data_IF_244194005474
#
_entry.id   IF_244194005474
#
_cell.length_a   1.000
_cell.length_b   1.000
_cell.length_c   1.000
_cell.angle_alpha   90.00
_cell.angle_beta   90.00
_cell.angle_gamma   90.00
#
_symmetry.space_group_name_H-M   'P 1'
#
loop_
_entity.id
_entity.type
_entity.pdbx_description
1 polymer ?
#
# COMPACT_ATOMS: atom_id res chain seq x y z
N UNK A 1 18.88 44.36 -57.76
CA UNK A 1 17.98 44.03 -57.10
C UNK A 1 17.98 42.78 -57.48
N UNK A 2 18.32 41.99 -56.04
CA UNK A 2 17.16 40.62 -55.85
C UNK A 2 18.47 40.33 -54.87
N UNK A 3 18.83 40.45 -53.47
CA UNK A 3 19.37 39.58 -52.67
C UNK A 3 19.30 39.83 -50.96
N UNK A 4 18.11 40.68 -50.99
CA UNK A 4 17.46 40.89 -49.65
C UNK A 4 16.52 39.87 -49.25
N UNK A 5 15.46 39.13 -49.93
CA UNK A 5 14.34 38.78 -49.88
C UNK A 5 14.43 36.97 -49.35
N UNK A 6 15.94 36.72 -49.81
CA UNK A 6 15.93 35.33 -49.46
C UNK A 6 15.89 34.84 -47.91
N UNK A 7 17.02 35.78 -47.26
CA UNK A 7 17.07 35.87 -45.52
C UNK A 7 16.00 35.80 -44.78
N UNK A 8 15.64 36.58 -45.20
CA UNK A 8 14.23 36.90 -44.69
C UNK A 8 12.75 36.10 -44.09
N UNK A 9 12.96 35.05 -45.76
CA UNK A 9 12.13 34.11 -46.25
C UNK A 9 12.77 32.67 -44.74
N UNK A 10 14.12 32.55 -45.45
CA UNK A 10 14.51 31.51 -44.15
C UNK A 10 14.22 31.48 -42.86
N UNK A 11 14.45 32.87 -42.35
CA UNK A 11 14.33 33.11 -41.05
C UNK A 11 12.73 33.01 -40.75
N UNK A 12 11.68 33.35 -41.52
CA UNK A 12 10.42 33.39 -41.01
C UNK A 12 9.71 31.97 -41.38
N UNK A 13 10.45 31.15 -42.05
CA UNK A 13 10.38 29.39 -42.47
C UNK A 13 11.16 28.99 -40.81
N UNK A 14 12.42 28.91 -40.62
CA UNK A 14 12.54 28.96 -38.80
C UNK A 14 12.14 28.92 -37.83
N UNK A 15 11.46 30.51 -38.01
CA UNK A 15 10.38 30.68 -36.68
C UNK A 15 9.32 30.49 -36.52
N UNK A 16 8.86 29.55 -37.81
CA UNK A 16 7.42 29.19 -37.94
C UNK A 16 7.47 27.94 -37.39
N UNK A 17 8.50 27.45 -37.60
CA UNK A 17 9.30 25.62 -37.42
C UNK A 17 9.26 25.82 -35.78
N UNK A 18 9.65 26.83 -34.83
CA UNK A 18 9.56 27.14 -33.44
C UNK A 18 8.65 27.00 -32.44
N UNK A 19 7.29 27.26 -33.86
CA UNK A 19 5.80 27.50 -33.25
C UNK A 19 4.99 26.59 -33.01
N UNK A 20 5.45 25.92 -34.87
CA UNK A 20 4.82 24.27 -34.39
C UNK A 20 5.12 23.56 -33.45
N UNK A 21 5.92 23.90 -32.84
CA UNK A 21 6.71 22.40 -31.76
C UNK A 21 6.31 22.63 -30.34
N UNK A 22 5.24 23.89 -30.27
CA UNK A 22 4.80 23.98 -29.12
C UNK A 22 3.51 23.62 -28.75
N UNK A 23 2.87 23.51 -30.00
CA UNK A 23 1.31 23.14 -29.78
C UNK A 23 0.71 21.71 -30.05
N UNK A 24 1.49 21.02 -29.27
CA UNK A 24 0.99 19.47 -28.93
C UNK A 24 1.87 18.83 -28.18
N UNK A 25 1.57 18.93 -26.79
CA UNK A 25 0.89 18.37 -25.95
C UNK A 25 0.48 19.06 -24.48
N UNK A 26 -0.69 19.03 -24.34
CA UNK A 26 -1.31 19.40 -23.36
C UNK A 26 -1.35 18.55 -22.26
N UNK A 27 -1.70 19.19 -21.22
CA UNK A 27 -1.23 18.88 -19.81
C UNK A 27 -2.07 17.33 -19.01
N UNK A 28 -1.34 16.63 -19.57
CA UNK A 28 -1.37 15.26 -18.21
C UNK A 28 -1.48 15.39 -16.96
N UNK A 29 -1.94 16.72 -16.41
CA UNK A 29 -2.06 16.53 -14.90
C UNK A 29 -3.51 15.56 -14.45
N UNK A 30 -3.27 14.54 -15.01
CA UNK A 30 -4.69 13.70 -14.61
C UNK A 30 -4.32 12.97 -13.49
N UNK A 31 -4.61 13.14 -11.99
CA UNK A 31 -5.32 12.69 -10.86
C UNK A 31 -4.05 12.32 -9.99
N UNK A 32 -3.18 13.15 -9.23
CA UNK A 32 -3.19 13.32 -7.89
C UNK A 32 -4.53 13.48 -7.22
N UNK A 33 -5.68 12.76 -7.46
CA UNK A 33 -6.41 12.49 -6.46
C UNK A 33 -5.83 11.76 -5.44
N UNK A 34 -4.51 12.00 -4.56
CA UNK A 34 -4.64 11.46 -3.00
C UNK A 34 -6.15 11.20 -2.65
N UNK A 35 -6.51 10.15 -3.07
CA UNK A 35 -7.84 9.53 -1.90
C UNK A 35 -6.59 9.38 -0.66
N UNK A 36 -7.43 10.12 0.54
CA UNK A 36 -6.58 10.47 1.77
C UNK A 36 -6.29 8.64 2.33
N UNK A 37 -5.06 8.81 1.58
CA UNK A 37 -4.79 7.06 1.66
C UNK A 37 -4.57 6.79 3.37
N UNK A 38 -5.36 6.81 4.08
CA UNK A 38 -5.66 6.33 5.66
C UNK A 38 -4.56 5.56 6.10
N UNK A 39 -3.08 6.21 6.87
CA UNK A 39 -2.24 5.93 6.72
C UNK A 39 -2.36 4.26 7.32
N UNK A 40 -1.80 3.32 6.44
CA UNK A 40 -1.39 1.81 7.10
C UNK A 40 -0.96 1.39 8.49
N UNK A 41 -1.59 1.46 9.33
CA UNK A 41 -1.55 1.12 10.63
C UNK A 41 -0.99 -0.69 11.08
N UNK A 42 -0.29 -1.37 11.26
CA UNK A 42 -0.43 -2.61 12.09
C UNK A 42 -1.33 -3.10 13.10
N UNK A 43 -2.20 -4.16 12.57
CA UNK A 43 -3.64 -4.04 13.71
C UNK A 43 -3.04 -6.15 13.87
N UNK A 44 -3.57 -6.62 14.32
CA UNK A 44 -3.80 -8.08 14.62
C UNK A 44 -5.38 -8.24 14.38
N UNK A 45 -5.12 -9.56 14.08
CA UNK A 45 -6.42 -10.18 13.10
C UNK A 45 -6.75 -11.62 14.05
N UNK A 46 -7.52 -11.58 14.71
CA UNK A 46 -8.09 -12.61 15.37
C UNK A 46 -8.55 -13.45 14.73
N UNK A 47 -8.22 -14.99 14.52
CA UNK A 47 -9.26 -15.83 13.28
C UNK A 47 -9.27 -17.02 13.88
N UNK A 48 -10.30 -17.91 13.50
CA UNK A 48 -10.67 -19.48 14.15
C UNK A 48 -9.58 -20.16 13.77
N UNK A 49 -9.43 -21.27 14.80
CA UNK A 49 -8.03 -22.44 14.32
C UNK A 49 -8.34 -23.32 13.25
N UNK A 50 -7.58 -22.75 11.82
CA UNK A 50 -7.54 -24.12 11.00
C UNK A 50 -7.56 -25.86 11.70
N UNK A 51 -8.16 -26.64 10.76
CA UNK A 51 -8.46 -27.77 11.55
C UNK A 51 -7.64 -28.98 10.40
N UNK A 52 -7.52 -28.45 9.44
CA UNK A 52 -7.24 -29.51 8.15
C UNK A 52 -6.41 -28.53 7.26
N UNK A 53 -5.63 -27.52 7.81
CA UNK A 53 -4.41 -26.83 6.94
C UNK A 53 -3.39 -26.16 8.08
N UNK A 54 -2.14 -25.74 7.17
CA UNK A 54 -1.15 -24.82 7.84
C UNK A 54 -1.54 -23.88 8.01
N UNK A 55 -1.72 -23.16 9.74
CA UNK A 55 -2.18 -22.01 9.95
C UNK A 55 -2.01 -20.79 9.15
N UNK A 56 -0.38 -20.46 8.66
CA UNK A 56 0.20 -19.66 7.70
C UNK A 56 -0.83 -19.28 6.57
N UNK A 57 -1.02 -20.85 5.38
CA UNK A 57 -1.85 -20.90 4.51
C UNK A 57 -2.83 -20.21 4.71
N UNK A 58 -4.06 -20.99 6.02
CA UNK A 58 -5.02 -20.16 6.12
C UNK A 58 -4.45 -18.68 6.25
N UNK A 59 -4.08 -17.96 6.65
CA UNK A 59 -3.55 -16.52 7.08
C UNK A 59 -3.55 -15.95 6.03
N UNK A 60 -2.55 -16.18 4.80
CA UNK A 60 -2.35 -15.62 3.73
C UNK A 60 -3.58 -15.76 2.76
N UNK A 61 -4.42 -16.42 2.67
CA UNK A 61 -5.41 -16.96 1.97
C UNK A 61 -6.49 -15.74 2.51
N UNK A 62 -6.95 -15.76 3.85
CA UNK A 62 -7.79 -15.09 3.99
C UNK A 62 -7.31 -13.45 4.03
N UNK A 63 -6.15 -13.26 4.03
CA UNK A 63 -5.66 -11.45 3.79
C UNK A 63 -5.83 -11.21 2.38
N UNK A 64 -5.48 -12.33 1.22
CA UNK A 64 -5.40 -11.96 -0.02
C UNK A 64 -6.92 -11.82 -0.51
N UNK A 65 -7.48 -12.14 -0.14
CA UNK A 65 -9.46 -11.92 -0.27
C UNK A 65 -9.45 -9.98 -0.32
N UNK A 66 -8.74 -9.35 1.03
CA UNK A 66 -8.83 -8.26 0.86
C UNK A 66 -8.09 -7.38 0.58
N UNK A 67 -6.60 -7.87 0.17
CA UNK A 67 -5.41 -7.25 -0.45
C UNK A 67 -5.14 -7.38 -1.71
N UNK A 68 -5.88 -8.37 -2.44
CA UNK A 68 -6.10 -8.76 -3.53
C UNK A 68 -5.42 -9.23 -4.12
N UNK A 69 -4.29 -9.79 -3.77
CA UNK A 69 -3.37 -11.37 -4.33
C UNK A 69 -2.65 -12.10 -2.93
N UNK A 70 -2.57 -12.78 -2.93
CA UNK A 70 -1.32 -14.32 -1.50
C UNK A 70 -0.22 -12.91 -1.88
N UNK A 71 0.96 -12.66 -3.14
CA UNK A 71 2.05 -11.92 -2.55
C UNK A 71 1.76 -10.74 -1.75
N UNK A 72 0.60 -9.96 -2.28
CA UNK A 72 0.51 -8.51 -1.23
C UNK A 72 0.64 -9.20 -0.21
N UNK A 73 -0.86 -10.26 0.28
CA UNK A 73 -1.08 -10.56 1.59
C UNK A 73 0.37 -10.99 2.78
N UNK A 74 0.70 -11.59 2.08
CA UNK A 74 3.13 -12.14 2.34
C UNK A 74 3.26 -11.30 2.81
N UNK A 75 3.57 -9.69 1.94
CA UNK A 75 4.52 -8.72 2.41
C UNK A 75 3.73 -7.88 3.19
N UNK A 76 2.26 -7.87 3.29
CA UNK A 76 1.10 -7.16 4.38
C UNK A 76 1.57 -7.75 5.87
N UNK A 77 1.79 -9.24 5.96
CA UNK A 77 1.66 -9.79 6.81
C UNK A 77 3.29 -9.50 7.71
N UNK A 78 2.74 -9.24 8.83
CA UNK A 78 4.13 -8.98 9.84
C UNK A 78 4.58 -10.64 10.67
N UNK A 79 3.04 -10.87 10.96
CA UNK A 79 3.66 -11.81 11.98
C UNK A 79 2.41 -13.32 11.69
N UNK A 80 2.84 -14.42 11.96
CA UNK A 80 1.96 -15.48 12.31
C UNK A 80 1.63 -16.43 13.48
N UNK A 81 0.67 -16.14 14.24
CA UNK A 81 0.28 -16.93 15.72
C UNK A 81 0.02 -18.05 15.50
N UNK A 82 0.55 -19.06 15.72
CA UNK A 82 0.66 -20.72 15.32
C UNK A 82 -0.22 -21.33 16.82
N UNK A 83 0.10 -20.87 18.34
CA UNK A 83 -0.04 -21.39 19.16
C UNK A 83 -1.26 -20.58 20.17
N UNK A 84 -0.93 -19.56 21.17
CA UNK A 84 -1.08 -19.04 21.45
C UNK A 84 -2.43 -18.22 21.82
N UNK A 85 -2.84 -18.01 20.27
CA UNK A 85 -3.42 -17.28 19.90
C UNK A 85 -3.83 -17.93 18.29
N UNK A 86 -5.08 -17.91 17.81
CA UNK A 86 -4.51 -18.26 16.01
C UNK A 86 -4.81 -17.02 15.07
N UNK A 87 -4.37 -16.51 14.13
CA UNK A 87 -5.16 -15.15 13.62
C UNK A 87 -2.74 -14.85 13.15
N UNK A 88 -3.08 -13.65 12.78
CA UNK A 88 -1.99 -12.72 12.11
C UNK A 88 -1.75 -11.24 12.58
N UNK A 89 -0.75 -10.68 12.45
CA UNK A 89 -0.67 -9.28 12.63
C UNK A 89 -0.24 -8.89 10.96
N UNK A 90 -0.69 -7.81 10.47
CA UNK A 90 -0.75 -7.31 9.50
C UNK A 90 -0.83 -5.39 9.37
N UNK A 91 -0.29 -5.01 8.12
CA UNK A 91 -0.05 -3.40 8.08
C UNK A 91 -1.31 -2.88 7.24
N UNK A 92 -1.80 -2.65 7.65
CA UNK A 92 -4.00 -2.18 7.11
C UNK A 92 -4.09 -0.82 6.82
N UNK A 93 -4.92 -0.36 5.71
CA UNK A 93 -5.08 0.51 5.55
C UNK A 93 -6.35 0.51 6.25
N UNK A 94 -7.60 1.97 6.91
CA UNK A 94 -8.73 1.45 7.50
C UNK A 94 -10.06 0.90 6.83
N UNK A 95 -9.97 1.00 5.24
CA UNK A 95 -10.73 0.42 4.53
C UNK A 95 -10.39 -0.80 4.54
N UNK A 96 -9.20 -1.72 4.65
CA UNK A 96 -8.65 -2.88 4.60
C UNK A 96 -9.38 -3.61 6.36
N UNK A 97 -9.45 -2.85 7.05
CA UNK A 97 -9.56 -3.56 8.39
C UNK A 97 -11.16 -3.55 8.35
N UNK A 98 -11.93 -2.47 7.54
CA UNK A 98 -13.30 -2.61 7.87
C UNK A 98 -13.74 -4.08 6.94
N UNK A 99 -13.21 -4.18 5.80
CA UNK A 99 -13.24 -5.19 5.05
C UNK A 99 -12.55 -6.89 5.74
N UNK A 100 -11.67 -6.72 6.40
CA UNK A 100 -11.31 -8.16 7.16
C UNK A 100 -12.03 -8.15 8.28
N UNK A 101 -12.36 -7.19 8.76
CA UNK A 101 -13.77 -7.14 10.30
C UNK A 101 -15.20 -8.34 9.38
N UNK A 102 -15.45 -8.61 8.03
CA UNK A 102 -16.81 -9.26 7.56
C UNK A 102 -16.37 -10.19 7.28
N UNK A 103 -15.01 -10.40 6.98
CA UNK A 103 -14.51 -12.00 6.47
C UNK A 103 -14.77 -13.35 7.41
N UNK A 104 -15.41 -14.23 6.80
CA UNK A 104 -15.71 -15.36 7.76
C UNK A 104 -14.50 -16.25 8.26
N UNK A 105 -14.81 -16.80 9.20
CA UNK A 105 -13.50 -16.88 10.26
C UNK A 105 -12.39 -15.63 10.62
N UNK A 106 -13.01 -14.85 10.61
CA UNK A 106 -11.85 -13.54 11.48
C UNK A 106 -12.83 -13.15 12.41
N UNK A 107 -12.72 -12.98 13.73
CA UNK A 107 -13.26 -13.24 15.05
C UNK A 107 -12.97 -11.88 15.69
N UNK A 108 -11.65 -10.95 15.20
CA UNK A 108 -11.67 -9.75 15.87
C UNK A 108 -10.49 -9.06 15.12
N UNK A 109 -10.70 -7.82 15.04
CA UNK A 109 -9.49 -6.74 14.31
C UNK A 109 -9.28 -6.27 15.27
N UNK A 110 -7.82 -6.08 15.97
CA UNK A 110 -7.74 -4.56 17.24
C UNK A 110 -6.32 -4.40 16.57
N UNK A 111 -6.04 -3.09 16.70
CA UNK A 111 -5.06 -1.97 16.76
C UNK A 111 -3.13 -2.23 17.61
N UNK A 112 -3.11 -2.94 16.84
CA UNK A 112 -1.43 -3.42 17.50
C UNK A 112 -0.54 -2.41 18.34
N UNK A 113 -0.45 -2.53 19.42
CA UNK A 113 0.47 -1.33 20.34
C UNK A 113 1.09 -2.33 21.30
N UNK A 114 2.84 -1.19 20.63
CA UNK A 114 3.82 -1.58 21.71
C UNK A 114 3.77 -1.15 23.36
N UNK A 115 4.08 -2.05 24.20
CA UNK A 115 3.38 -2.13 25.32
C UNK A 115 5.21 -2.12 25.97
N UNK A 116 5.54 -1.34 27.35
CA UNK A 116 6.70 -1.25 27.83
C UNK A 116 6.65 -2.25 28.92
N UNK A 117 7.68 -3.17 29.03
CA UNK A 117 7.42 -4.27 30.28
C UNK A 117 7.88 -3.43 31.20
N UNK A 118 7.28 -3.84 32.68
CA UNK A 118 7.83 -3.47 33.98
C UNK A 118 8.79 -3.91 34.10
N UNK A 119 10.19 -3.23 34.88
CA UNK A 119 11.34 -3.80 35.12
C UNK A 119 11.55 -3.56 36.45
N UNK A 120 10.92 -4.38 37.28
CA UNK A 120 10.74 -4.22 38.91
C UNK A 120 12.60 -4.34 39.27
N UNK A 121 13.11 -3.77 40.27
CA UNK A 121 14.58 -4.45 40.94
C UNK A 121 14.71 -5.53 41.21
N UNK A 122 15.21 -6.52 40.48
CA UNK A 122 15.75 -8.04 40.37
C UNK A 122 16.72 -8.47 41.66
N UNK A 123 15.88 -8.41 42.94
CA UNK A 123 16.59 -9.25 43.88
C UNK A 123 16.71 -10.55 43.84
N UNK A 124 18.30 -10.94 42.75
CA UNK A 124 18.66 -12.01 42.54
C UNK A 124 19.46 -12.98 44.08
N UNK A 125 18.32 -13.54 44.39
CA UNK A 125 18.95 -14.17 45.33
C UNK A 125 19.29 -15.80 44.58
N UNK A 126 20.85 -15.06 45.25
CA UNK A 126 21.82 -15.63 44.83
C UNK A 126 22.17 -17.08 46.18
#
# INVERSE_FOLDING_TARGET
>A
MQIRSSALFTYLFLLSLIWSFTSSSSIIAAMAENPSKSEASVHIIYTEKPENEEPEAYHIRTLASVVGSEDAARVAILYSYKHAASGFSAKLTPEQVSEMSKQPGVLQVVPSRTLQLHSGPGRMHV
#
